data_IF_492777814865
#
_entry.id   IF_492777814865
#
_cell.length_a   1.000
_cell.length_b   1.000
_cell.length_c   1.000
_cell.angle_alpha   90.00
_cell.angle_beta   90.00
_cell.angle_gamma   90.00
#
_symmetry.space_group_name_H-M   'P 1'
#
loop_
_entity.id
_entity.type
_entity.pdbx_description
1 polymer ?
#
# COMPACT_ATOMS: atom_id res chain seq x y z
N UNK A 1 60.16 4.93 -21.42
CA UNK A 1 59.71 4.43 -20.85
C UNK A 1 58.18 4.74 -20.48
N UNK A 2 57.04 4.59 -21.03
CA UNK A 2 55.70 5.32 -20.68
C UNK A 2 54.90 4.07 -19.62
N UNK A 3 54.88 4.38 -18.53
CA UNK A 3 54.40 3.70 -17.24
C UNK A 3 52.64 3.85 -17.74
N UNK A 4 52.08 2.94 -18.23
CA UNK A 4 50.35 2.80 -18.32
C UNK A 4 49.82 2.59 -16.50
N UNK A 5 49.18 3.71 -16.60
CA UNK A 5 47.87 3.48 -14.87
C UNK A 5 47.02 3.29 -15.23
N UNK A 6 46.37 1.95 -15.09
CA UNK A 6 45.13 1.55 -15.08
C UNK A 6 43.83 1.81 -13.63
N UNK A 7 43.33 2.25 -14.09
CA UNK A 7 42.70 3.24 -13.43
C UNK A 7 41.34 1.98 -12.66
N UNK A 8 41.58 1.50 -12.02
CA UNK A 8 40.40 0.27 -11.24
C UNK A 8 38.87 1.46 -11.03
N UNK A 9 38.24 1.44 -11.97
CA UNK A 9 36.94 2.33 -11.22
C UNK A 9 35.53 1.28 -11.46
N UNK A 10 35.45 0.41 -10.89
CA UNK A 10 34.15 -0.62 -10.99
C UNK A 10 33.28 -1.53 -10.07
N UNK A 11 33.94 -0.98 -8.46
CA UNK A 11 33.35 -1.59 -7.82
C UNK A 11 32.39 -1.19 -6.65
N UNK A 12 31.87 0.33 -6.80
CA UNK A 12 31.11 0.58 -5.66
C UNK A 12 29.27 0.27 -6.32
N UNK A 13 29.02 0.10 -7.09
CA UNK A 13 27.69 0.28 -7.22
C UNK A 13 27.13 -1.19 -7.40
N UNK A 14 27.36 -2.09 -6.93
CA UNK A 14 26.83 -3.66 -6.51
C UNK A 14 26.52 -3.46 -4.93
N UNK A 15 27.47 -3.08 -4.26
CA UNK A 15 27.80 -2.46 -2.75
C UNK A 15 26.16 -1.99 -2.25
N UNK A 16 26.10 -0.99 -2.77
CA UNK A 16 25.19 0.11 -2.67
C UNK A 16 23.50 -0.82 -2.73
N UNK A 17 23.29 -1.71 -3.94
CA UNK A 17 22.26 -2.08 -3.82
C UNK A 17 21.59 -3.12 -3.12
N UNK A 18 22.78 -4.26 -2.40
CA UNK A 18 23.23 -5.03 -1.66
C UNK A 18 22.59 -4.12 -0.19
N UNK A 19 23.27 -2.80 0.16
CA UNK A 19 22.45 -2.62 1.80
C UNK A 19 21.09 -1.97 1.38
N UNK A 20 20.23 -1.53 0.14
CA UNK A 20 19.21 -1.33 -0.01
C UNK A 20 17.71 -1.81 0.65
N UNK A 21 18.21 -3.28 0.88
CA UNK A 21 16.96 -4.64 1.45
C UNK A 21 17.56 -4.81 2.87
N UNK A 22 17.87 -3.99 3.38
CA UNK A 22 18.33 -4.51 5.18
C UNK A 22 17.05 -4.32 5.75
N UNK A 23 16.63 -5.19 6.22
CA UNK A 23 15.83 -5.45 7.44
C UNK A 23 15.68 -4.39 8.67
N UNK A 24 14.77 -3.20 8.64
CA UNK A 24 14.60 -1.87 9.24
C UNK A 24 15.56 -1.06 9.09
N UNK A 25 15.66 -0.86 7.89
CA UNK A 25 16.53 0.12 7.35
C UNK A 25 15.53 0.70 6.10
N UNK A 26 14.85 2.03 6.36
CA UNK A 26 13.68 2.26 5.92
C UNK A 26 13.30 4.32 6.59
N UNK A 27 12.86 4.96 5.58
CA UNK A 27 12.91 6.31 6.04
C UNK A 27 11.19 6.58 6.66
N UNK A 28 10.07 5.97 5.97
CA UNK A 28 8.37 5.56 6.22
C UNK A 28 8.19 4.72 6.15
N UNK A 29 6.91 4.86 6.22
CA UNK A 29 5.49 3.69 5.77
C UNK A 29 4.61 4.51 4.91
N UNK A 30 4.60 3.14 4.10
CA UNK A 30 2.80 4.19 3.25
C UNK A 30 1.98 3.01 3.71
N UNK A 31 1.01 3.59 3.96
CA UNK A 31 -0.20 2.66 4.09
C UNK A 31 -1.42 2.78 3.25
N UNK A 32 -1.76 1.20 3.16
CA UNK A 32 -2.14 0.96 1.10
C UNK A 32 -4.14 0.58 1.78
N UNK A 33 -4.88 1.30 0.96
CA UNK A 33 -6.04 1.28 1.46
C UNK A 33 -6.63 0.93 -0.08
N UNK A 34 -6.49 -0.34 -0.57
CA UNK A 34 -6.88 -0.99 -1.81
C UNK A 34 -8.42 -0.75 -2.15
N UNK A 35 -9.20 -0.17 -3.02
CA UNK A 35 -10.17 -0.40 -3.41
C UNK A 35 -10.84 -1.30 -3.97
N UNK A 36 -11.71 -2.35 -2.43
CA UNK A 36 -12.17 -3.89 -3.16
C UNK A 36 -12.80 -3.87 -4.51
N UNK A 37 -13.94 -2.92 -4.80
CA UNK A 37 -14.62 -2.90 -5.89
C UNK A 37 -13.57 -3.31 -7.49
N UNK A 38 -13.32 -2.23 -7.37
CA UNK A 38 -12.07 -2.09 -9.07
C UNK A 38 -11.21 -3.59 -8.78
N UNK A 39 -10.74 -4.06 -7.59
CA UNK A 39 -9.76 -5.19 -7.81
C UNK A 39 -10.58 -6.46 -8.19
N UNK A 40 -12.25 -6.22 -7.33
CA UNK A 40 -12.54 -6.92 -7.83
C UNK A 40 -13.29 -7.55 -9.44
N UNK A 41 -13.42 -6.24 -9.67
CA UNK A 41 -13.95 -5.99 -11.52
C UNK A 41 -12.91 -6.82 -12.40
N UNK A 42 -11.78 -6.61 -12.10
CA UNK A 42 -10.75 -6.85 -13.05
C UNK A 42 -9.74 -8.26 -12.70
N UNK A 43 -9.49 -8.32 -11.39
CA UNK A 43 -8.42 -9.59 -11.38
C UNK A 43 -9.16 -10.67 -10.18
N UNK A 44 -10.27 -10.39 -9.15
CA UNK A 44 -10.61 -10.85 -8.15
C UNK A 44 -11.08 -12.15 -8.44
N UNK A 45 -12.06 -11.06 -9.01
CA UNK A 45 -13.24 -12.71 -10.04
C UNK A 45 -12.61 -14.11 -11.02
N UNK A 46 -11.41 -13.27 -11.87
CA UNK A 46 -11.10 -14.21 -12.46
C UNK A 46 -10.14 -15.37 -11.15
N UNK A 47 -9.77 -14.89 -10.31
CA UNK A 47 -8.87 -15.50 -9.27
C UNK A 47 -9.61 -16.27 -8.17
N UNK A 48 -11.08 -15.90 -8.00
CA UNK A 48 -12.27 -16.60 -6.80
C UNK A 48 -11.80 -16.11 -5.76
N UNK A 49 -10.85 -14.68 -5.15
CA UNK A 49 -10.38 -14.24 -4.32
C UNK A 49 -11.76 -13.89 -2.71
N UNK A 50 -10.83 -14.49 -2.20
CA UNK A 50 -12.01 -14.12 -0.68
C UNK A 50 -12.70 -12.45 -0.44
N UNK A 51 -11.48 -11.60 -1.36
CA UNK A 51 -12.25 -10.42 -1.01
C UNK A 51 -13.51 -10.24 -1.76
N UNK A 52 -13.65 -10.92 -2.77
CA UNK A 52 -14.61 -10.38 -3.98
C UNK A 52 -15.93 -11.64 -3.93
N UNK A 53 -15.88 -12.55 -2.92
CA UNK A 53 -16.86 -13.82 -2.97
C UNK A 53 -17.52 -13.68 -1.52
N UNK A 54 -17.23 -12.14 -0.92
CA UNK A 54 -18.31 -11.89 0.34
C UNK A 54 -19.66 -11.73 0.35
N UNK A 55 -20.76 -12.13 1.20
CA UNK A 55 -21.64 -11.29 1.27
C UNK A 55 -22.07 -10.14 1.55
N UNK A 56 -21.46 -9.49 2.34
CA UNK A 56 -20.84 -7.96 2.59
C UNK A 56 -20.34 -7.55 1.89
N UNK A 57 -20.15 -7.09 0.50
CA UNK A 57 -18.72 -6.35 -0.26
C UNK A 57 -18.12 -5.31 0.46
N UNK A 58 -16.97 -5.16 0.06
CA UNK A 58 -15.89 -4.69 1.16
C UNK A 58 -15.78 -3.19 -0.12
N UNK A 59 -15.20 -2.11 0.99
CA UNK A 59 -15.14 -0.46 0.26
C UNK A 59 -13.99 -0.67 -0.08
N UNK A 60 -13.04 0.33 1.27
CA UNK A 60 -11.61 -0.05 1.13
C UNK A 60 -11.44 -1.49 2.16
N UNK A 61 -9.94 -2.12 1.59
CA UNK A 61 -10.15 -2.70 2.06
C UNK A 61 -7.78 -2.58 2.84
N UNK A 62 -7.34 -2.84 3.84
CA UNK A 62 -6.08 -2.69 4.13
C UNK A 62 -4.73 -3.68 2.97
N UNK A 63 -4.25 -2.88 1.55
CA UNK A 63 -3.67 -4.06 1.06
C UNK A 63 -2.19 -4.19 1.98
N UNK A 64 -1.53 -3.28 2.20
CA UNK A 64 -0.62 -3.30 2.86
C UNK A 64 0.21 -1.92 3.91
N UNK A 65 1.13 -2.70 4.14
CA UNK A 65 1.92 -1.26 5.17
C UNK A 65 3.72 -1.68 4.51
N UNK A 66 3.97 -0.58 3.44
CA UNK A 66 4.66 -0.56 2.86
C UNK A 66 6.16 0.34 3.47
N UNK A 67 7.24 -0.28 3.89
CA UNK A 67 8.49 0.63 3.62
C UNK A 67 9.19 1.07 3.11
N UNK A 68 9.55 2.46 2.67
CA UNK A 68 9.75 3.17 1.79
C UNK A 68 11.09 4.30 2.21
N UNK A 69 11.89 3.94 0.95
CA UNK A 69 13.14 5.27 1.05
C UNK A 69 12.29 6.41 0.45
N UNK A 70 12.97 7.58 0.78
CA UNK A 70 12.41 8.84 0.24
C UNK A 70 12.68 8.58 -1.48
N UNK A 71 13.44 7.47 -1.93
CA UNK A 71 13.11 7.62 -3.57
C UNK A 71 13.83 6.18 -3.43
N UNK A 72 12.58 5.03 -3.85
CA UNK A 72 12.30 4.23 -4.09
C UNK A 72 11.97 3.59 -2.97
N UNK A 73 12.08 1.92 -2.94
CA UNK A 73 11.64 1.14 -1.51
C UNK A 73 12.12 -0.08 -1.29
N UNK A 74 12.79 -0.32 -0.64
CA UNK A 74 13.15 -2.10 0.01
C UNK A 74 11.84 -3.29 -0.04
N UNK A 75 12.06 -4.23 -0.88
CA UNK A 75 11.38 -5.32 -1.01
C UNK A 75 12.15 -6.94 -0.61
N UNK A 76 11.70 -7.79 -0.20
CA UNK A 76 11.88 -8.89 -0.10
C UNK A 76 13.45 -9.18 0.67
N UNK A 77 13.07 -8.16 2.21
CA UNK A 77 14.22 -8.37 2.95
C UNK A 77 14.80 -9.75 3.32
N UNK A 78 15.89 -10.19 3.47
CA UNK A 78 16.21 -11.36 3.37
C UNK A 78 16.33 -10.96 5.37
N UNK A 79 15.65 -11.95 6.10
CA UNK A 79 15.80 -12.34 7.79
C UNK A 79 16.90 -13.79 7.78
N UNK A 80 17.01 -14.35 7.26
CA UNK A 80 18.28 -15.19 6.89
C UNK A 80 17.34 -16.94 6.99
N UNK A 81 16.13 -16.47 6.88
CA UNK A 81 15.02 -17.64 7.05
C UNK A 81 13.92 -17.33 6.04
N UNK A 82 13.38 -18.85 5.66
CA UNK A 82 12.30 -18.17 4.68
C UNK A 82 11.11 -17.97 5.95
N UNK A 83 10.40 -16.54 5.47
CA UNK A 83 9.20 -15.68 5.85
C UNK A 83 7.90 -16.41 6.14
N UNK A 84 7.85 -16.58 7.38
CA UNK A 84 6.12 -16.93 7.79
C UNK A 84 5.40 -16.40 8.53
N UNK A 85 4.09 -16.53 7.91
CA UNK A 85 3.05 -15.67 9.26
C UNK A 85 2.28 -16.94 9.81
N UNK A 86 2.14 -16.58 11.29
CA UNK A 86 1.20 -17.55 11.97
C UNK A 86 -0.25 -18.02 11.55
N UNK A 87 -0.36 -18.72 11.96
CA UNK A 87 -2.47 -19.24 11.24
C UNK A 87 -3.21 -17.48 12.30
N UNK A 88 -2.65 -17.39 13.72
CA UNK A 88 -3.05 -16.83 14.45
C UNK A 88 -3.60 -15.14 13.79
N UNK A 89 -2.11 -14.60 13.58
CA UNK A 89 -1.97 -13.22 12.71
C UNK A 89 -3.29 -13.24 11.70
N UNK A 90 -2.92 -14.72 10.50
CA UNK A 90 -3.48 -14.46 9.53
C UNK A 90 -5.39 -14.70 9.59
N UNK A 91 -6.35 -14.51 10.60
CA UNK A 91 -6.95 -15.41 10.91
C UNK A 91 -7.38 -13.62 11.43
N UNK A 92 -6.79 -13.20 12.28
CA UNK A 92 -7.02 -11.70 13.22
C UNK A 92 -6.62 -10.42 12.13
N UNK A 93 -6.43 -10.76 10.43
CA UNK A 93 -6.27 -9.60 10.09
C UNK A 93 -7.40 -10.12 9.09
N UNK A 94 -8.00 -11.07 8.79
CA UNK A 94 -9.29 -11.26 8.11
C UNK A 94 -10.10 -10.00 7.39
N UNK A 95 -10.45 -9.55 8.64
CA UNK A 95 -11.54 -8.79 9.05
C UNK A 95 -11.20 -7.46 8.04
N UNK A 96 -10.19 -6.88 7.82
CA UNK A 96 -9.70 -6.27 7.38
C UNK A 96 -8.40 -5.94 6.04
N UNK A 97 -8.06 -7.57 5.53
CA UNK A 97 -7.08 -8.30 4.72
C UNK A 97 -7.85 -9.41 4.81
N UNK A 98 -9.00 -9.46 3.64
CA UNK A 98 -10.09 -10.67 3.56
C UNK A 98 -9.27 -11.63 2.91
N UNK A 99 -8.18 -11.56 2.12
CA UNK A 99 -6.80 -12.72 0.99
C UNK A 99 -6.19 -12.93 1.68
N UNK A 100 -6.11 -14.22 2.52
CA UNK A 100 -5.01 -15.12 3.39
C UNK A 100 -3.76 -14.73 2.63
N UNK A 101 -4.09 -15.03 0.67
CA UNK A 101 -3.03 -14.62 0.47
C UNK A 101 -2.07 -13.17 -0.32
N UNK A 102 -3.26 -12.70 0.12
CA UNK A 102 -2.62 -11.48 0.40
C UNK A 102 -1.53 -11.13 1.76
N UNK A 103 -2.21 -12.13 2.70
CA UNK A 103 -1.44 -11.21 4.27
C UNK A 103 -0.56 -12.23 4.09
N UNK A 104 0.15 -13.33 3.47
CA UNK A 104 1.18 -13.85 3.31
C UNK A 104 1.83 -13.13 2.49
N UNK A 105 1.80 -12.59 1.22
CA UNK A 105 2.30 -11.87 0.49
C UNK A 105 3.31 -10.63 0.66
N UNK A 106 2.30 -9.66 1.46
CA UNK A 106 2.53 -8.30 1.87
C UNK A 106 3.66 -8.49 3.38
N UNK A 107 3.46 -9.61 4.05
CA UNK A 107 4.82 -10.26 4.89
C UNK A 107 5.90 -10.27 4.66
N UNK A 108 5.61 -11.14 3.22
CA UNK A 108 7.20 -11.67 2.45
C UNK A 108 7.54 -10.41 1.93
N UNK A 109 7.12 -9.65 1.36
CA UNK A 109 7.58 -8.93 0.34
C UNK A 109 8.09 -7.68 1.07
N UNK A 110 7.12 -7.04 1.66
CA UNK A 110 7.17 -5.79 2.75
C UNK A 110 7.08 -5.60 3.91
N UNK A 111 6.65 -6.72 4.37
CA UNK A 111 6.69 -6.61 6.12
C UNK A 111 8.43 -7.48 6.79
N UNK A 112 9.25 -7.78 6.04
CA UNK A 112 10.55 -8.11 6.30
C UNK A 112 11.06 -6.93 6.21
N UNK A 113 10.78 -6.59 5.25
CA UNK A 113 11.57 -4.88 5.20
C UNK A 113 11.57 -4.09 6.46
N UNK A 114 10.28 -3.89 6.93
CA UNK A 114 9.98 -3.25 8.23
C UNK A 114 11.33 -3.83 9.77
N UNK A 115 11.69 -5.05 10.01
CA UNK A 115 12.44 -5.41 10.36
C UNK A 115 11.77 -5.90 11.71
N UNK A 116 10.48 -5.84 11.81
CA UNK A 116 9.26 -6.28 12.79
C UNK A 116 9.31 -7.41 12.45
N UNK A 117 9.00 -8.61 13.40
CA UNK A 117 7.95 -9.85 13.45
C UNK A 117 6.82 -9.72 12.53
N UNK A 118 6.32 -11.08 12.22
CA UNK A 118 4.77 -11.12 11.57
C UNK A 118 3.58 -10.16 12.28
N UNK A 119 3.66 -10.44 14.02
CA UNK A 119 2.83 -10.40 14.71
C UNK A 119 3.07 -8.49 15.32
N UNK A 120 4.02 -7.53 15.30
CA UNK A 120 4.51 -6.68 15.23
C UNK A 120 3.68 -5.95 14.05
N UNK A 121 4.13 -6.46 12.92
CA UNK A 121 4.14 -5.96 11.62
C UNK A 121 2.99 -5.55 11.44
N UNK A 122 1.69 -6.66 11.57
CA UNK A 122 0.24 -6.77 11.11
C UNK A 122 -0.25 -6.32 12.26
N UNK A 123 0.16 -5.80 14.00
CA UNK A 123 0.08 -4.91 14.47
C UNK A 123 0.00 -3.62 14.51
N UNK A 124 1.15 -3.09 14.19
CA UNK A 124 0.96 -1.78 13.39
C UNK A 124 0.71 -1.14 12.13
N UNK A 125 0.48 -2.42 11.30
CA UNK A 125 -0.72 -2.01 10.20
C UNK A 125 -2.14 -1.64 10.40
N UNK A 126 -2.79 -2.45 10.96
CA UNK A 126 -3.66 -2.43 11.84
C UNK A 126 -4.03 -1.35 12.71
N UNK A 127 -3.18 -0.91 13.74
CA UNK A 127 -3.31 0.64 14.48
C UNK A 127 -3.10 1.66 13.35
N UNK A 128 -2.78 1.42 12.13
CA UNK A 128 -2.53 2.53 11.14
C UNK A 128 -3.41 2.97 10.43
N UNK A 129 -4.27 1.68 10.16
CA UNK A 129 -5.82 1.22 9.49
C UNK A 129 -6.90 1.92 10.31
N UNK A 130 -7.30 1.03 11.49
CA UNK A 130 -7.93 1.49 12.32
C UNK A 130 -7.96 3.36 13.07
N UNK A 131 -6.90 3.95 12.55
CA UNK A 131 -6.77 5.50 12.95
C UNK A 131 -7.63 6.27 11.79
N UNK A 132 -7.31 5.72 10.46
CA UNK A 132 -7.91 6.40 9.39
C UNK A 132 -9.75 6.18 9.12
N UNK A 133 -9.95 6.95 8.97
CA UNK A 133 -11.85 6.92 8.94
C UNK A 133 -11.96 7.18 7.53
N UNK A 134 -12.50 6.07 7.39
CA UNK A 134 -13.40 5.78 5.63
C UNK A 134 -14.11 6.72 5.19
N UNK A 135 -14.07 7.47 4.02
CA UNK A 135 -15.00 8.81 4.00
C UNK A 135 -16.52 8.07 3.39
N UNK A 136 -17.61 8.18 4.16
CA UNK A 136 -18.73 7.42 3.60
C UNK A 136 -19.07 8.03 2.47
N UNK A 137 -19.05 9.05 1.87
CA UNK A 137 -19.01 9.82 0.78
C UNK A 137 -18.54 8.29 -0.59
N UNK A 138 -17.51 8.05 -0.37
CA UNK A 138 -16.96 7.12 -1.16
C UNK A 138 -17.42 5.42 -0.34
N UNK A 139 -17.05 5.19 0.60
CA UNK A 139 -17.76 3.57 1.26
C UNK A 139 -19.45 3.26 1.15
N UNK A 140 -20.12 4.21 1.02
CA UNK A 140 -21.74 3.86 1.21
C UNK A 140 -22.30 4.59 -0.31
N UNK A 141 -21.43 5.00 -1.50
CA UNK A 141 -22.05 4.82 -2.17
C UNK A 141 -22.20 4.04 -3.34
N UNK A 142 -23.89 3.79 -3.53
CA UNK A 142 -24.66 2.85 -4.02
C UNK A 142 -24.49 2.83 -5.75
N UNK A 143 -23.81 4.20 -6.15
CA UNK A 143 -23.59 4.25 -7.36
C UNK A 143 -22.58 4.39 -7.86
N UNK A 144 -21.72 4.29 -9.33
CA UNK A 144 -20.51 4.35 -9.60
C UNK A 144 -20.09 6.15 -10.00
N UNK A 145 -19.03 6.35 -9.16
CA UNK A 145 -18.67 7.94 -8.83
C UNK A 145 -17.53 7.85 -10.26
N UNK A 146 -17.46 9.36 -10.75
CA UNK A 146 -16.25 9.68 -11.48
C UNK A 146 -15.68 10.99 -10.50
N UNK A 147 -14.25 10.76 -10.12
CA UNK A 147 -13.87 11.66 -9.59
C UNK A 147 -12.90 12.05 -9.75
N UNK A 148 -11.98 13.24 -9.37
CA UNK A 148 -10.43 13.72 -9.49
C UNK A 148 -9.80 13.23 -8.20
N UNK A 149 -8.86 12.80 -8.12
CA UNK A 149 -7.77 12.64 -7.48
C UNK A 149 -7.76 13.31 -6.14
N UNK A 150 -7.88 15.11 -6.43
CA UNK A 150 -8.01 15.36 -5.60
C UNK A 150 -9.35 15.48 -4.77
N UNK A 151 -10.76 14.66 -5.23
CA UNK A 151 -11.75 15.09 -4.50
C UNK A 151 -11.96 13.88 -3.90
N UNK A 152 -11.37 12.78 -3.85
CA UNK A 152 -11.04 12.04 -3.18
C UNK A 152 -10.06 11.67 -2.11
N UNK A 153 -9.01 12.98 -2.02
CA UNK A 153 -8.02 13.13 -0.91
C UNK A 153 -8.94 14.25 -0.29
N UNK A 154 -9.89 15.02 -1.00
CA UNK A 154 -10.54 15.82 -0.28
C UNK A 154 -11.71 15.33 0.88
N UNK A 155 -12.23 14.44 -0.05
CA UNK A 155 -13.00 13.42 1.04
C UNK A 155 -12.79 12.72 2.23
N UNK A 156 -11.25 12.05 1.86
CA UNK A 156 -10.20 11.89 3.04
C UNK A 156 -9.82 12.63 4.13
N UNK A 157 -9.07 13.82 3.54
CA UNK A 157 -9.26 14.94 4.58
C UNK A 157 -10.29 15.40 5.21
N UNK A 158 -11.48 15.48 5.00
CA UNK A 158 -12.85 15.79 5.37
C UNK A 158 -12.75 14.92 6.37
N UNK A 159 -13.10 13.46 6.25
CA UNK A 159 -13.02 12.88 7.53
C UNK A 159 -12.03 12.25 8.71
N UNK A 160 -11.08 13.19 8.36
CA UNK A 160 -9.33 13.02 9.23
C UNK A 160 -8.98 14.20 9.00
N UNK A 161 -9.14 14.78 9.96
CA UNK A 161 -9.06 16.40 10.32
C UNK A 161 -7.43 16.72 10.61
N UNK A 162 -7.07 15.53 11.15
CA UNK A 162 -5.03 15.50 10.88
C UNK A 162 -4.50 15.03 9.62
N UNK A 163 -5.19 14.65 8.16
CA UNK A 163 -4.65 14.67 7.01
C UNK A 163 -5.20 15.33 6.18
N UNK A 164 -3.74 15.93 5.54
CA UNK A 164 -3.72 16.60 4.50
C UNK A 164 -2.68 15.92 3.62
N UNK A 165 -3.21 17.05 2.07
CA UNK A 165 -2.64 16.59 0.44
C UNK A 165 -1.87 15.69 0.51
N UNK A 166 -0.75 16.50 0.98
CA UNK A 166 0.39 16.36 0.85
C UNK A 166 1.11 14.51 1.34
N UNK A 167 0.48 14.60 2.41
CA UNK A 167 0.61 13.12 3.34
C UNK A 167 0.09 11.67 2.61
N UNK A 168 -0.79 12.08 1.62
CA UNK A 168 -1.24 10.80 0.91
C UNK A 168 -1.02 11.09 -0.54
N UNK A 169 -1.76 9.90 -1.28
CA UNK A 169 -2.04 10.00 -2.78
C UNK A 169 -2.75 9.32 -3.28
N UNK A 170 -3.10 9.41 -4.65
CA UNK A 170 -4.73 8.15 -5.31
C UNK A 170 -3.60 7.84 -6.74
N UNK A 171 -3.98 6.63 -6.34
CA UNK A 171 -3.56 5.53 -7.71
C UNK A 171 -4.41 5.05 -8.25
N UNK A 172 -4.44 4.84 -9.59
CA UNK A 172 -5.45 4.29 -10.45
C UNK A 172 -4.57 3.07 -11.11
N UNK A 173 -5.37 2.34 -11.62
CA UNK A 173 -5.52 0.60 -12.86
C UNK A 173 -6.22 1.17 -13.80
N UNK A 174 -5.48 1.84 -15.06
CA UNK A 174 -6.58 2.76 -16.57
C UNK A 174 -6.89 3.68 -15.88
N UNK A 175 -8.75 3.91 -15.98
CA UNK A 175 -9.20 4.85 -15.18
C UNK A 175 -9.82 4.15 -14.13
N UNK A 176 -9.61 3.12 -13.36
CA UNK A 176 -10.26 3.33 -12.30
C UNK A 176 -9.43 3.00 -10.53
N UNK A 177 -10.04 3.61 -9.85
CA UNK A 177 -9.67 3.86 -8.66
C UNK A 177 -8.86 2.73 -8.09
N UNK A 178 -7.48 2.54 -8.09
CA UNK A 178 -7.08 1.32 -7.41
C UNK A 178 -6.63 1.26 -5.57
N UNK A 179 -6.09 2.53 -5.53
CA UNK A 179 -5.44 2.60 -3.75
C UNK A 179 -5.45 3.97 -3.32
N UNK A 180 -5.59 4.08 -2.27
CA UNK A 180 -5.88 5.21 -1.77
C UNK A 180 -4.20 5.30 -0.65
N UNK A 181 -3.16 6.07 -0.41
CA UNK A 181 -2.12 5.63 -0.38
C UNK A 181 -1.66 6.85 0.85
N UNK A 182 -1.19 6.26 2.38
CA UNK A 182 -1.10 7.60 3.30
C UNK A 182 0.37 7.29 3.95
N UNK A 183 0.73 8.27 4.24
CA UNK A 183 2.74 8.21 4.25
C UNK A 183 2.40 8.34 5.72
N UNK A 184 3.05 7.69 6.93
CA UNK A 184 3.48 7.78 7.74
C UNK A 184 5.08 7.53 8.20
N UNK A 185 5.48 8.69 9.58
CA UNK A 185 7.00 7.96 9.61
C UNK A 185 7.04 6.80 10.49
N UNK A 186 8.26 6.66 10.53
CA UNK A 186 8.53 5.46 11.27
C UNK A 186 8.32 5.25 13.00
N UNK A 187 7.88 6.49 13.47
CA UNK A 187 7.55 6.99 14.94
C UNK A 187 5.76 7.02 14.50
N UNK A 188 5.22 6.36 13.61
CA UNK A 188 3.68 6.08 13.31
C UNK A 188 2.94 7.41 13.20
N UNK A 189 3.71 8.80 13.43
CA UNK A 189 3.06 10.18 12.95
C UNK A 189 2.63 10.50 11.55
N UNK A 190 1.66 10.54 10.95
CA UNK A 190 1.38 11.36 9.35
C UNK A 190 2.44 12.29 9.35
N UNK A 191 2.53 11.93 7.54
CA UNK A 191 3.93 13.01 7.33
C UNK A 191 3.51 13.19 5.78
N UNK A 192 4.57 14.38 5.60
CA UNK A 192 4.75 13.92 3.67
C UNK A 192 4.99 13.33 3.25
N UNK A 193 4.36 12.64 2.48
CA UNK A 193 5.06 11.66 1.23
C UNK A 193 5.86 11.91 0.95
N UNK A 194 7.07 10.95 -0.09
CA UNK A 194 8.00 10.95 -0.71
C UNK A 194 7.96 10.44 -1.88
N UNK A 195 9.10 11.20 -2.77
CA UNK A 195 8.89 11.16 -4.22
C UNK A 195 8.27 9.53 -4.92
N UNK A 196 8.15 8.51 -4.26
CA UNK A 196 7.20 7.03 -4.41
C UNK A 196 6.07 7.65 -5.05
N UNK A 197 5.51 8.27 -4.25
CA UNK A 197 3.98 8.84 -4.20
C UNK A 197 3.19 9.82 -4.87
N UNK A 198 4.22 10.48 -6.27
CA UNK A 198 3.32 11.44 -6.86
C UNK A 198 2.59 10.99 -7.73
N UNK A 199 1.76 11.48 -7.96
CA UNK A 199 0.02 11.21 -7.98
C UNK A 199 0.60 11.31 -9.57
N UNK A 200 1.28 12.07 -10.49
CA UNK A 200 1.02 12.51 -11.66
C UNK A 200 1.70 11.02 -12.52
N UNK A 201 2.23 10.07 -11.65
CA UNK A 201 2.91 8.90 -11.91
C UNK A 201 1.88 7.84 -11.50
N UNK A 202 1.08 7.51 -10.36
CA UNK A 202 0.55 6.70 -10.12
C UNK A 202 -0.61 7.01 -10.64
N UNK A 203 -1.50 7.86 -10.84
CA UNK A 203 -2.34 8.58 -11.65
C UNK A 203 -2.66 8.87 -12.87
N UNK A 204 -2.49 8.50 -14.01
CA UNK A 204 -2.19 9.52 -15.25
C UNK A 204 -3.87 9.73 -15.72
N UNK A 205 -4.97 9.96 -14.93
CA UNK A 205 -6.59 10.15 -15.21
C UNK A 205 -6.92 11.67 -14.49
N UNK A 206 -6.86 12.38 -15.36
CA UNK A 206 -8.04 13.23 -14.76
C UNK A 206 -9.01 12.48 -14.19
N UNK A 207 -9.69 11.97 -14.60
CA UNK A 207 -10.76 11.44 -14.09
C UNK A 207 -10.91 10.10 -13.17
N UNK A 208 -10.75 10.25 -12.64
CA UNK A 208 -11.28 8.53 -11.82
C UNK A 208 -12.59 8.07 -11.67
N UNK A 209 -12.47 6.75 -12.29
CA UNK A 209 -13.89 5.71 -12.09
C UNK A 209 -13.56 5.19 -10.87
N UNK A 210 -14.83 5.32 -9.88
CA UNK A 210 -15.04 4.61 -8.43
C UNK A 210 -15.90 4.04 -8.60
N UNK A 211 -15.76 2.23 -8.98
CA UNK A 211 -17.28 1.61 -8.97
C UNK A 211 -18.28 1.64 -7.36
N UNK A 212 -19.36 1.27 -7.23
CA UNK A 212 -19.58 1.10 -5.90
C UNK A 212 -19.36 0.20 -5.08
N UNK A 213 -19.09 0.57 -4.19
CA UNK A 213 -18.75 -1.09 -3.12
C UNK A 213 -19.71 -1.97 -2.53
N UNK A 214 -21.70 -1.68 -3.07
CA UNK A 214 -22.30 -2.81 -3.17
C UNK A 214 -22.45 -3.01 -4.61
N UNK A 215 -22.82 -3.87 -5.48
CA UNK A 215 -23.59 -4.26 -6.31
C UNK A 215 -25.49 -3.77 -5.99
N UNK A 216 -24.92 -2.84 -7.50
CA UNK A 216 -26.31 -3.00 -7.59
C UNK A 216 -26.89 -3.69 -8.36
N UNK A 217 -27.97 -5.21 -7.72
CA UNK A 217 -28.65 -5.49 -8.27
C UNK A 217 -29.69 -5.09 -8.69
N UNK A 218 -29.79 -5.33 -9.55
CA UNK A 218 -30.95 -4.81 -10.80
C UNK A 218 -32.53 -5.20 -10.27
#
# INVERSE_FOLDING_TARGET
VLLFLALLVGASCEAQALERNTPGEFDYYVLVLGWAPSYCLTEGELRRDAECNTAKPHAFVLHGLWPQYEKGWPEDCSIGKRPWVPTSVIDEMRDIMPSKGLIIHEYRTHGTCSGLDPVQYFGVARELYERVKIPESLAASGARQSLSADQIESAFAAANPWLKPEMMSVSCRGENLLDVRICFGRDLFPRACGANEDEARLCRSDTIAVPPAAPTRP
#
